data_IF_888598576898
#
_entry.id   IF_888598576898
#
_cell.length_a   1.000
_cell.length_b   1.000
_cell.length_c   1.000
_cell.angle_alpha   90.00
_cell.angle_beta   90.00
_cell.angle_gamma   90.00
#
_symmetry.space_group_name_H-M   'P 1'
#
loop_
_entity.id
_entity.type
_entity.pdbx_description
1 polymer ?
#
# COMPACT_ATOMS: atom_id res chain seq x y z
N UNK A 1 -30.34 -14.94 -15.02
CA UNK A 1 -29.34 -13.87 -14.41
C UNK A 1 -28.27 -14.65 -14.94
N UNK A 2 -27.22 -13.84 -14.91
CA UNK A 2 -25.60 -13.90 -15.16
C UNK A 2 -25.34 -14.34 -13.86
N UNK A 3 -24.58 -15.59 -13.89
CA UNK A 3 -24.19 -15.94 -12.49
C UNK A 3 -22.95 -14.75 -11.63
N UNK A 4 -23.41 -14.16 -10.31
CA UNK A 4 -22.42 -13.24 -9.89
C UNK A 4 -20.67 -13.39 -9.31
N UNK A 5 -20.70 -14.53 -9.47
CA UNK A 5 -19.41 -14.92 -9.62
C UNK A 5 -18.39 -14.55 -10.71
N UNK A 6 -19.31 -15.09 -11.90
CA UNK A 6 -18.77 -14.98 -13.83
C UNK A 6 -18.73 -13.51 -13.39
N UNK A 7 -19.54 -13.01 -13.56
CA UNK A 7 -19.61 -11.29 -13.78
C UNK A 7 -18.62 -10.25 -12.85
N UNK A 8 -18.58 -11.15 -11.62
CA UNK A 8 -17.56 -10.59 -10.56
C UNK A 8 -16.06 -10.70 -11.20
N UNK A 9 -15.56 -11.55 -11.61
CA UNK A 9 -14.45 -12.43 -12.64
C UNK A 9 -14.63 -11.49 -13.52
N UNK A 10 -14.99 -11.19 -14.56
CA UNK A 10 -15.05 -10.21 -15.57
C UNK A 10 -15.38 -9.00 -14.90
N UNK A 11 -15.28 -7.89 -14.06
CA UNK A 11 -15.28 -6.86 -13.71
C UNK A 11 -13.89 -6.81 -12.91
N UNK A 12 -13.36 -7.73 -12.63
CA UNK A 12 -12.00 -7.78 -11.65
C UNK A 12 -11.15 -7.95 -13.19
N UNK A 13 -11.03 -8.89 -14.09
CA UNK A 13 -10.15 -8.56 -15.02
C UNK A 13 -10.62 -7.06 -16.18
N UNK A 14 -11.93 -6.74 -16.07
CA UNK A 14 -11.66 -5.25 -16.86
C UNK A 14 -11.25 -4.22 -16.07
N UNK A 15 -11.53 -4.27 -14.95
CA UNK A 15 -10.32 -3.47 -14.03
C UNK A 15 -8.44 -3.43 -13.77
N UNK A 16 -8.31 -4.35 -13.82
CA UNK A 16 -6.81 -5.05 -13.79
C UNK A 16 -6.08 -4.47 -15.47
N UNK A 17 -7.16 -5.05 -16.59
CA UNK A 17 -6.72 -4.07 -18.19
C UNK A 17 -7.13 -2.71 -18.29
N UNK A 18 -7.35 -2.29 -17.30
CA UNK A 18 -7.55 -0.86 -17.10
C UNK A 18 -6.47 0.06 -16.69
N UNK A 19 -5.97 -1.07 -15.58
CA UNK A 19 -4.83 -0.49 -14.34
C UNK A 19 -4.20 -0.72 -15.19
N UNK A 20 -3.41 -1.79 -16.22
CA UNK A 20 -2.51 -2.01 -16.94
C UNK A 20 -1.91 -1.14 -18.17
N UNK A 21 -3.36 -0.75 -18.50
CA UNK A 21 -3.22 0.47 -19.97
C UNK A 21 -3.12 1.83 -19.80
N UNK A 22 -3.58 2.10 -18.44
CA UNK A 22 -3.11 3.67 -18.11
C UNK A 22 -2.07 3.96 -17.74
N UNK A 23 -1.58 5.15 -18.57
CA UNK A 23 -0.57 5.73 -18.93
C UNK A 23 -0.45 7.12 -17.67
N UNK A 24 1.32 7.18 -17.83
CA UNK A 24 1.04 8.79 -16.34
C UNK A 24 -0.28 9.81 -17.33
N UNK A 25 0.08 9.75 -18.34
CA UNK A 25 -0.52 10.62 -19.16
C UNK A 25 -2.08 11.33 -19.26
N UNK A 26 -2.98 9.73 -18.99
CA UNK A 26 -3.97 9.46 -18.82
C UNK A 26 -4.58 10.51 -17.54
N UNK A 27 -3.49 10.37 -16.43
CA UNK A 27 -4.07 11.10 -14.97
C UNK A 27 -3.96 12.15 -14.93
N UNK A 28 -5.09 13.13 -14.27
CA UNK A 28 -5.12 13.84 -14.42
C UNK A 28 -4.03 14.89 -13.66
N UNK A 29 -3.37 15.80 -13.40
CA UNK A 29 -2.14 16.01 -12.89
C UNK A 29 -2.75 16.50 -11.39
N UNK A 30 -3.66 17.21 -10.87
CA UNK A 30 -4.21 16.66 -9.55
C UNK A 30 -3.91 15.70 -8.74
N UNK A 31 -4.59 15.08 -9.21
CA UNK A 31 -4.42 13.03 -8.63
C UNK A 31 -3.41 13.15 -8.54
N UNK A 32 -2.15 13.26 -9.15
CA UNK A 32 -0.81 12.74 -9.39
C UNK A 32 -0.44 13.79 -8.13
N UNK A 33 -0.95 15.01 -8.06
CA UNK A 33 -0.62 15.81 -6.63
C UNK A 33 -0.88 15.37 -5.55
N UNK A 34 -1.99 14.82 -5.35
CA UNK A 34 -3.00 13.99 -4.09
C UNK A 34 -2.10 12.84 -4.18
N UNK A 35 -1.40 12.19 -4.77
CA UNK A 35 -0.73 10.89 -4.75
C UNK A 35 0.76 11.43 -3.98
N UNK A 36 1.30 12.67 -4.35
CA UNK A 36 2.34 12.49 -3.81
C UNK A 36 2.39 13.22 -2.37
N UNK A 37 1.27 13.86 -2.03
CA UNK A 37 0.61 14.10 -0.50
C UNK A 37 0.53 12.88 -0.03
N UNK A 38 -0.18 12.23 -0.61
CA UNK A 38 -0.03 9.98 0.03
C UNK A 38 0.93 9.96 0.25
N UNK A 39 1.84 9.79 -0.46
CA UNK A 39 3.70 9.49 0.25
C UNK A 39 4.07 10.07 0.94
N UNK A 40 3.85 11.24 0.94
CA UNK A 40 4.35 12.26 2.37
C UNK A 40 3.84 12.01 3.54
N UNK A 41 2.23 11.93 4.00
CA UNK A 41 1.97 11.73 4.46
C UNK A 41 2.05 10.00 5.93
N UNK A 42 1.64 8.97 4.85
CA UNK A 42 1.88 7.62 5.15
C UNK A 42 3.75 7.31 5.09
N UNK A 43 4.67 8.17 4.55
CA UNK A 43 5.75 8.09 4.52
C UNK A 43 6.33 8.38 6.47
N UNK A 44 5.39 9.79 6.86
CA UNK A 44 5.40 10.32 8.02
C UNK A 44 4.90 10.17 9.39
N UNK A 45 3.76 8.84 8.65
CA UNK A 45 3.16 7.82 9.74
C UNK A 45 4.40 6.78 9.55
N UNK A 46 4.80 6.27 8.96
CA UNK A 46 5.87 4.94 9.17
C UNK A 46 7.11 5.62 9.94
N UNK A 47 7.71 6.98 9.35
CA UNK A 47 8.96 7.12 10.25
C UNK A 47 8.62 7.92 11.48
N UNK A 48 7.29 8.19 12.14
CA UNK A 48 7.01 8.85 13.34
C UNK A 48 6.55 7.69 14.16
N UNK A 49 6.22 6.06 14.05
CA UNK A 49 6.43 5.61 14.84
C UNK A 49 7.61 4.35 15.10
N UNK A 50 9.12 5.03 14.38
CA UNK A 50 9.86 4.35 14.17
C UNK A 50 10.84 4.23 16.00
N UNK A 51 10.42 4.85 16.70
CA UNK A 51 11.47 4.54 17.92
C UNK A 51 10.29 4.31 19.09
N UNK A 52 8.89 3.82 18.68
CA UNK A 52 8.28 2.82 19.38
C UNK A 52 8.45 1.34 20.01
N UNK A 53 8.46 1.58 20.93
CA UNK A 53 9.50 0.02 21.20
C UNK A 53 9.58 -1.70 20.64
N UNK A 54 8.32 -1.45 20.26
CA UNK A 54 7.42 -2.93 19.65
C UNK A 54 8.24 -2.73 18.35
N UNK A 55 7.43 -1.39 17.76
CA UNK A 55 8.12 -1.05 16.00
C UNK A 55 9.82 -1.53 16.10
N UNK A 56 10.57 -0.47 16.92
CA UNK A 56 12.40 -1.35 17.17
C UNK A 56 12.27 -2.28 17.42
N UNK A 57 11.71 -3.25 17.98
CA UNK A 57 11.88 -4.59 18.39
C UNK A 57 11.84 -5.27 16.98
N UNK A 58 10.17 -4.90 16.36
CA UNK A 58 10.26 -5.92 15.10
C UNK A 58 11.14 -6.03 14.01
N UNK A 59 11.33 -4.31 14.00
CA UNK A 59 12.53 -3.85 13.21
C UNK A 59 13.76 -4.81 13.10
N UNK A 60 14.18 -4.83 14.32
CA UNK A 60 15.53 -5.65 14.99
C UNK A 60 15.36 -7.23 14.56
N UNK A 61 13.82 -7.31 15.14
CA UNK A 61 13.79 -8.77 14.71
C UNK A 61 13.97 -9.33 12.98
N UNK A 62 13.55 -8.40 12.26
CA UNK A 62 13.84 -8.76 10.81
C UNK A 62 15.02 -8.76 10.19
N UNK A 63 15.62 -7.64 10.73
CA UNK A 63 16.71 -7.41 10.54
C UNK A 63 17.59 -8.51 11.03
N UNK A 64 17.57 -9.17 11.80
CA UNK A 64 18.42 -10.28 12.39
C UNK A 64 18.22 -11.78 11.76
N UNK A 65 17.21 -11.63 10.84
CA UNK A 65 17.02 -12.48 10.16
C UNK A 65 17.42 -12.50 8.72
N UNK A 66 17.76 -10.89 7.77
CA UNK A 66 17.58 -10.64 6.85
C UNK A 66 19.20 -11.12 5.82
N UNK A 67 18.73 -11.93 4.85
CA UNK A 67 20.32 -12.14 3.98
C UNK A 67 20.92 -11.20 2.49
N UNK A 68 19.72 -10.22 3.07
CA UNK A 68 19.54 -9.47 1.94
C UNK A 68 19.13 -8.08 1.89
N UNK A 69 19.73 -6.95 0.84
CA UNK A 69 19.66 -5.94 1.49
C UNK A 69 18.85 -5.26 0.04
N UNK A 70 17.44 -5.26 0.05
CA UNK A 70 17.02 -4.67 -1.48
C UNK A 70 16.24 -3.99 -1.46
N UNK A 71 15.68 -3.79 0.12
CA UNK A 71 14.68 -2.53 0.35
C UNK A 71 14.84 -2.03 1.82
N UNK A 72 14.63 -0.53 1.96
CA UNK A 72 14.83 0.12 3.19
C UNK A 72 14.08 -0.31 4.52
N UNK A 73 14.34 -0.33 4.80
CA UNK A 73 13.72 0.07 6.72
C UNK A 73 13.45 1.13 7.06
N UNK A 74 12.56 1.90 7.40
CA UNK A 74 12.76 3.26 7.71
C UNK A 74 13.05 3.37 9.14
N UNK A 75 13.78 3.00 9.52
CA UNK A 75 13.85 2.83 11.27
C UNK A 75 15.37 3.64 11.64
N UNK A 76 16.11 4.16 10.54
CA UNK A 76 17.40 5.15 10.42
C UNK A 76 18.02 4.32 10.25
N UNK A 77 19.26 5.16 10.63
CA UNK A 77 20.61 4.32 10.22
C UNK A 77 21.12 3.47 9.06
N UNK A 78 20.29 4.34 7.75
CA UNK A 78 20.29 3.18 6.51
C UNK A 78 19.97 2.10 6.58
N UNK A 79 19.59 1.24 7.40
CA UNK A 79 19.15 -0.16 7.22
C UNK A 79 18.26 -0.59 6.68
N UNK A 80 18.74 -1.53 5.51
CA UNK A 80 17.70 -2.71 4.33
C UNK A 80 17.97 -4.01 4.76
N UNK A 81 16.37 -4.44 4.23
CA UNK A 81 16.42 -5.97 4.53
C UNK A 81 15.78 -6.68 3.00
N UNK A 82 15.60 -7.54 2.40
CA UNK A 82 14.49 -8.29 1.29
C UNK A 82 12.96 -7.62 1.61
N UNK A 83 13.17 -7.46 0.46
CA UNK A 83 11.50 -6.40 0.15
C UNK A 83 10.26 -7.02 0.52
N UNK A 84 10.11 -7.99 0.81
CA UNK A 84 8.59 -8.46 1.42
C UNK A 84 9.19 -8.19 2.94
N UNK A 85 10.43 -8.10 3.77
CA UNK A 85 9.94 -8.12 4.97
C UNK A 85 10.04 -6.38 5.23
N UNK A 86 10.59 -6.01 4.11
CA UNK A 86 10.94 -4.23 4.37
C UNK A 86 9.32 -3.87 4.27
N UNK A 87 8.50 -4.39 3.31
CA UNK A 87 7.14 -4.05 3.26
C UNK A 87 6.02 -4.42 4.64
N UNK A 88 6.39 -5.79 5.02
CA UNK A 88 5.52 -6.01 6.57
C UNK A 88 6.14 -4.90 7.24
N UNK A 89 7.44 -4.52 7.77
CA UNK A 89 7.81 -4.23 8.85
C UNK A 89 7.44 -2.76 8.81
N UNK A 90 7.49 -1.93 7.50
CA UNK A 90 6.95 -0.58 7.11
C UNK A 90 5.39 -0.48 7.06
N UNK A 91 4.80 -1.65 6.83
CA UNK A 91 3.31 -1.16 6.81
C UNK A 91 2.70 -1.68 8.33
N UNK A 92 3.64 -2.07 8.68
CA UNK A 92 3.20 -2.44 10.38
C UNK A 92 3.47 -1.15 10.81
N UNK A 93 4.67 -0.58 10.66
CA UNK A 93 4.81 0.61 11.38
C UNK A 93 4.21 2.45 11.10
N UNK A 94 3.32 1.97 10.12
CA UNK A 94 2.45 3.40 9.00
C UNK A 94 1.37 3.07 10.31
N UNK A 95 0.66 1.88 10.32
CA UNK A 95 -0.48 1.84 10.97
C UNK A 95 -0.41 1.63 12.37
N UNK A 96 0.93 1.96 13.19
CA UNK A 96 1.30 1.97 14.62
C UNK A 96 0.56 3.01 15.26
N UNK A 97 0.88 4.56 14.98
CA UNK A 97 -0.31 5.23 15.26
C UNK A 97 -1.28 5.77 14.81
N UNK A 98 -1.66 5.23 13.96
CA UNK A 98 -3.04 5.97 13.62
C UNK A 98 -3.41 7.48 12.88
N UNK A 99 -1.86 7.57 12.08
CA UNK A 99 -1.28 8.65 11.45
C UNK A 99 -1.67 8.88 10.09
N UNK A 100 -1.83 7.88 9.56
CA UNK A 100 -2.04 7.74 8.00
C UNK A 100 -3.29 8.22 7.27
N UNK A 101 -3.99 8.29 6.03
CA UNK A 101 -4.54 9.16 5.53
C UNK A 101 -5.66 7.75 5.46
N UNK A 102 -6.88 8.58 4.94
CA UNK A 102 -8.10 7.64 5.12
C UNK A 102 -8.97 7.86 3.88
N UNK A 103 -9.63 6.99 2.74
CA UNK A 103 -11.10 6.93 2.17
C UNK A 103 -12.24 7.30 2.88
N UNK A 104 -12.38 8.77 2.72
CA UNK A 104 -14.27 8.81 3.76
C UNK A 104 -15.15 8.04 3.35
N UNK A 105 -15.83 7.59 2.13
CA UNK A 105 -16.79 6.94 1.58
C UNK A 105 -16.69 5.42 2.01
N UNK A 106 -15.32 4.69 2.39
CA UNK A 106 -15.66 3.58 2.98
C UNK A 106 -14.61 3.58 4.13
N UNK A 107 -14.56 3.09 5.38
CA UNK A 107 -13.53 2.31 5.87
C UNK A 107 -12.32 2.04 5.49
N UNK A 108 -11.53 2.54 4.50
CA UNK A 108 -10.27 2.39 3.82
C UNK A 108 -8.80 3.39 3.84
N UNK A 109 -7.89 2.74 4.31
CA UNK A 109 -6.67 3.46 4.28
C UNK A 109 -5.71 3.15 2.90
N UNK A 110 -6.53 3.58 1.72
CA UNK A 110 -5.55 3.11 0.53
C UNK A 110 -4.42 2.91 0.70
N UNK A 111 -3.58 4.47 0.68
CA UNK A 111 -1.96 4.82 1.13
C UNK A 111 -1.21 3.79 1.40
N UNK A 112 -1.69 3.53 2.78
CA UNK A 112 -1.19 2.75 3.61
C UNK A 112 -1.45 0.91 3.29
N UNK A 113 -2.51 1.07 2.53
CA UNK A 113 -2.02 -0.87 1.79
C UNK A 113 -1.38 -1.01 0.58
N UNK A 114 -1.04 -0.04 0.11
CA UNK A 114 -0.34 0.39 -1.45
C UNK A 114 0.82 0.65 -1.17
N UNK A 115 1.31 1.48 -0.20
CA UNK A 115 2.65 2.39 -0.62
C UNK A 115 3.59 1.61 0.00
N UNK A 116 3.79 0.47 1.24
CA UNK A 116 4.85 0.05 2.50
C UNK A 116 5.41 -0.94 1.07
N UNK A 117 4.32 -1.71 0.40
CA UNK A 117 4.92 -2.92 -0.45
C UNK A 117 5.50 -1.94 -1.84
N UNK A 118 4.77 -1.05 -2.15
CA UNK A 118 5.32 -0.66 -3.44
C UNK A 118 6.85 0.41 -3.59
N UNK A 119 6.69 0.65 -2.22
CA UNK A 119 8.00 1.10 -1.45
C UNK A 119 9.28 0.42 -1.49
N UNK A 120 8.98 -0.81 -1.45
CA UNK A 120 9.77 -1.87 -1.34
C UNK A 120 9.99 -2.77 -2.82
N UNK A 121 9.45 -2.54 -3.02
CA UNK A 121 9.49 -2.91 -4.74
C UNK A 121 9.80 -2.45 -5.34
N UNK A 122 9.61 -1.07 -5.95
CA UNK A 122 10.46 0.18 -6.06
C UNK A 122 11.39 0.28 -6.26
N UNK A 123 11.79 0.18 -4.83
CA UNK A 123 13.18 0.26 -4.54
C UNK A 123 14.47 -0.78 -4.90
N UNK A 124 13.92 -2.50 -4.61
CA UNK A 124 14.17 -3.26 -5.20
C UNK A 124 14.68 -3.60 -6.76
N UNK A 125 14.11 -2.95 -7.13
CA UNK A 125 13.70 -2.79 -8.67
C UNK A 125 14.19 -1.56 -9.13
N UNK A 126 14.69 -0.37 -9.07
CA UNK A 126 15.04 0.57 -9.68
C UNK A 126 14.54 1.16 -10.05
N UNK A 127 12.85 1.02 -9.76
CA UNK A 127 11.58 2.14 -10.66
C UNK A 127 11.82 3.71 -10.40
N UNK A 128 11.06 4.08 -11.60
CA UNK A 128 11.58 5.77 -11.25
C UNK A 128 10.44 5.95 -10.45
N UNK A 129 10.63 7.80 -10.02
CA UNK A 129 10.09 7.91 -9.04
C UNK A 129 8.51 8.08 -9.69
N UNK A 130 8.18 8.54 -11.07
CA UNK A 130 6.85 8.45 -12.37
C UNK A 130 5.87 7.31 -12.25
N UNK A 131 6.99 6.43 -12.25
CA UNK A 131 5.97 4.72 -12.75
C UNK A 131 5.90 4.25 -11.30
N UNK A 132 6.49 4.59 -9.92
CA UNK A 132 5.79 4.05 -8.48
C UNK A 132 5.05 5.28 -8.07
N UNK A 133 4.88 6.58 -8.58
CA UNK A 133 3.24 7.31 -8.19
C UNK A 133 2.02 6.93 -9.11
N UNK A 134 2.57 6.89 -10.39
CA UNK A 134 1.44 6.32 -11.32
C UNK A 134 0.96 4.86 -10.79
N UNK A 135 1.40 4.08 -10.17
CA UNK A 135 1.61 2.83 -9.35
C UNK A 135 0.61 2.99 -8.10
N UNK A 136 0.92 4.07 -7.40
CA UNK A 136 0.08 4.07 -6.50
C UNK A 136 -1.13 4.62 -6.46
N UNK A 137 -1.22 5.33 -7.36
CA UNK A 137 -2.71 6.43 -7.65
C UNK A 137 -3.53 4.84 -8.40
N UNK A 138 -2.78 4.25 -9.39
CA UNK A 138 -3.78 3.10 -9.61
C UNK A 138 -4.50 1.97 -8.70
N UNK A 139 -3.27 1.64 -7.59
CA UNK A 139 -3.41 0.59 -6.77
C UNK A 139 -4.53 1.20 -5.52
N UNK A 140 -4.68 2.50 -5.30
CA UNK A 140 -5.31 3.07 -4.64
C UNK A 140 -7.20 3.09 -5.16
N UNK A 141 -7.09 3.63 -6.34
CA UNK A 141 -8.47 3.61 -7.09
C UNK A 141 -8.87 1.99 -6.95
N UNK A 142 -7.58 1.41 -7.16
CA UNK A 142 -8.72 -0.45 -7.63
C UNK A 142 -8.85 -0.83 -5.56
N UNK A 143 -8.18 -0.63 -4.99
CA UNK A 143 -8.47 -0.66 -3.49
C UNK A 143 -9.84 0.22 -3.09
N UNK A 144 -9.98 1.13 -3.50
CA UNK A 144 -11.32 2.21 -3.09
C UNK A 144 -12.55 1.63 -4.02
N UNK A 145 -12.28 1.17 -5.11
CA UNK A 145 -13.81 0.30 -5.67
C UNK A 145 -13.71 -0.56 -5.72
N UNK A 146 -12.82 -1.71 -4.86
CA UNK A 146 -13.16 -2.85 -4.29
C UNK A 146 -13.70 -2.59 -2.95
N UNK A 147 -13.50 -1.56 -1.78
CA UNK A 147 -13.58 -0.98 -0.56
C UNK A 147 -15.27 -1.13 -0.81
N UNK A 148 -15.89 -0.38 -1.74
CA UNK A 148 -17.28 0.41 -1.93
C UNK A 148 -17.73 -0.32 -3.07
N UNK A 149 -17.36 -1.75 -3.50
CA UNK A 149 -18.07 -2.80 -4.21
C UNK A 149 -18.46 -3.74 -2.93
N UNK A 150 -17.78 -4.16 -2.16
CA UNK A 150 -17.60 -4.95 -0.80
C UNK A 150 -18.29 -5.13 0.05
N UNK A 151 -19.67 -5.39 0.39
CA UNK A 151 -20.94 -4.86 1.78
C UNK A 151 -20.52 -5.83 2.61
N UNK A 152 -19.89 -6.11 3.32
CA UNK A 152 -19.48 -7.03 4.71
C UNK A 152 -20.94 -7.14 5.28
N UNK A 153 -21.25 -8.48 5.60
CA UNK A 153 -22.58 -9.24 5.83
C UNK A 153 -22.37 -8.40 8.11
N UNK A 154 -21.26 -8.11 8.33
CA UNK A 154 -21.31 -7.44 9.61
C UNK A 154 -19.41 -6.72 9.80
N UNK A 155 -19.29 -6.08 11.13
CA UNK A 155 -18.22 -5.64 11.50
C UNK A 155 -17.57 -6.84 11.88
N UNK A 156 -17.18 -7.68 11.58
CA UNK A 156 -16.38 -9.09 11.99
C UNK A 156 -14.85 -9.09 11.58
N UNK A 157 -14.53 -7.76 10.91
CA UNK A 157 -12.92 -7.98 10.27
C UNK A 157 -12.68 -6.50 10.18
N UNK A 158 -11.30 -6.25 11.02
CA UNK A 158 -11.18 -4.60 10.92
C UNK A 158 -10.66 -4.40 8.92
N UNK A 159 -10.72 -3.05 8.89
CA UNK A 159 -10.62 -2.81 7.33
C UNK A 159 -9.28 -2.88 6.93
N UNK A 160 -8.23 -3.00 7.73
CA UNK A 160 -6.67 -3.39 7.07
C UNK A 160 -6.62 -4.90 7.14
N UNK A 161 -7.15 -5.74 8.04
CA UNK A 161 -6.89 -7.00 7.17
C UNK A 161 -8.26 -7.28 6.33
N UNK A 162 -8.92 -6.30 6.00
CA UNK A 162 -10.14 -6.72 4.65
C UNK A 162 -9.24 -6.40 3.20
N UNK A 163 -8.71 -5.41 3.44
CA UNK A 163 -8.19 -4.77 2.08
C UNK A 163 -6.70 -4.57 1.43
N UNK A 164 -6.09 -4.58 2.75
CA UNK A 164 -4.31 -4.79 3.13
C UNK A 164 -3.50 -5.51 1.87
N UNK A 165 -3.99 -6.71 1.53
CA UNK A 165 -3.87 -7.85 0.70
C UNK A 165 -4.20 -7.07 -0.78
N UNK A 166 -5.12 -6.84 -0.76
CA UNK A 166 -5.65 -6.26 -2.31
C UNK A 166 -5.21 -5.05 -2.93
N UNK A 167 -4.30 -4.30 -1.45
CA UNK A 167 -3.50 -3.23 -1.93
C UNK A 167 -1.78 -3.79 -2.54
N UNK A 168 -1.54 -4.41 -1.67
CA UNK A 168 -0.26 -4.95 -2.49
C UNK A 168 0.05 -5.72 -3.06
N UNK A 169 -1.07 -6.72 -3.98
CA UNK A 169 -0.95 -7.48 -5.14
C UNK A 169 -1.02 -6.65 -6.36
#
# INVERSE_FOLDING_TARGET
MSDPRAATAEAIRELAAWAAGTTASAIPREVLARGVRVIADDLAAIIGARAEPEVAAFHERVLGRSRVAEATLFRGGRSRTDRVSAAVANAMAADWLELDEGYRLVPCHAGLYVLPALLAEAESKNLAFGEMLRSLVLGYEIVTRVARAWKPRGLTMQSHGRYGAVGAA
#
